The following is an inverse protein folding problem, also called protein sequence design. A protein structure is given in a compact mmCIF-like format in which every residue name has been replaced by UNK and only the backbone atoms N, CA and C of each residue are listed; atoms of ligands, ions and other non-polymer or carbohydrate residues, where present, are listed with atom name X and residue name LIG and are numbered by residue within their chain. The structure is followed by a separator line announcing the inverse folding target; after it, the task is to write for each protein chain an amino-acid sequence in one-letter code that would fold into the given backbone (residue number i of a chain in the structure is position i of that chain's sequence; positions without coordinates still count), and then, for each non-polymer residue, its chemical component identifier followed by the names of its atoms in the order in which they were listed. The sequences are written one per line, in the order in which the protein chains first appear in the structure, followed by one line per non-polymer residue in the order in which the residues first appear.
data_IF_470696572734
#
_entry.id   IF_470696572734
#
_cell.length_a   1.000
_cell.length_b   1.000
_cell.length_c   1.000
_cell.angle_alpha   90.00
_cell.angle_beta   90.00
_cell.angle_gamma   90.00
#
_symmetry.space_group_name_H-M   'P 1'
#
loop_
_entity.id
_entity.type
_entity.pdbx_description
1 polymer ?
#
# COMPACT_ATOMS: atom_id res chain seq x y z
N UNK A 1 -38.54 -55.37 43.81
CA UNK A 1 -36.91 -54.84 43.28
C UNK A 1 -37.28 -54.92 41.93
N UNK A 2 -37.55 -53.82 41.04
CA UNK A 2 -36.96 -53.17 39.76
C UNK A 2 -35.97 -52.01 40.28
N UNK A 3 -34.83 -52.34 39.52
CA UNK A 3 -33.68 -51.57 39.11
C UNK A 3 -33.72 -50.84 37.75
N UNK A 4 -33.88 -49.55 37.44
CA UNK A 4 -34.08 -49.17 36.68
C UNK A 4 -32.80 -47.88 36.52
N UNK A 5 -32.11 -48.74 35.96
CA UNK A 5 -30.41 -48.16 35.35
C UNK A 5 -30.69 -47.10 34.45
N UNK A 6 -30.40 -45.67 34.95
CA UNK A 6 -30.62 -44.32 34.18
C UNK A 6 -29.55 -44.92 33.24
N UNK A 7 -29.00 -44.33 31.88
CA UNK A 7 -28.44 -44.64 30.79
C UNK A 7 -27.94 -42.55 30.76
N UNK A 8 -27.09 -42.02 31.42
CA UNK A 8 -27.16 -40.75 31.34
C UNK A 8 -25.73 -40.43 30.12
N UNK A 9 -26.23 -39.88 29.42
CA UNK A 9 -25.69 -39.34 28.00
C UNK A 9 -25.05 -38.04 28.12
N UNK A 10 -23.65 -38.15 28.44
CA UNK A 10 -22.86 -36.87 28.52
C UNK A 10 -22.78 -36.60 27.36
N UNK A 11 -23.36 -35.02 26.39
CA UNK A 11 -23.42 -34.60 25.23
C UNK A 11 -22.52 -33.82 25.40
N UNK A 12 -21.05 -34.34 25.25
CA UNK A 12 -19.66 -33.62 24.74
C UNK A 12 -19.69 -32.30 24.42
N UNK A 13 -19.60 -31.52 24.67
CA UNK A 13 -19.81 -30.16 23.93
C UNK A 13 -18.04 -30.11 23.90
N UNK A 14 -17.66 -30.32 23.04
CA UNK A 14 -16.95 -30.40 21.87
C UNK A 14 -16.63 -28.71 21.56
N UNK A 15 -16.12 -27.90 22.73
CA UNK A 15 -15.99 -26.49 22.44
C UNK A 15 -14.27 -26.59 21.22
N UNK A 16 -14.71 -26.86 20.31
CA UNK A 16 -13.36 -26.78 19.43
C UNK A 16 -13.41 -24.81 19.36
N UNK A 17 -12.62 -24.26 19.42
CA UNK A 17 -12.43 -23.40 19.04
C UNK A 17 -11.93 -23.21 17.62
N UNK A 18 -13.21 -22.78 17.00
CA UNK A 18 -12.69 -22.53 15.51
C UNK A 18 -12.18 -21.21 15.50
N UNK A 19 -10.58 -21.41 15.41
CA UNK A 19 -10.14 -20.19 15.09
C UNK A 19 -10.24 -19.94 13.68
N UNK A 20 -11.24 -19.33 13.13
CA UNK A 20 -11.55 -19.05 11.67
C UNK A 20 -9.91 -18.38 11.22
N UNK A 21 -9.28 -19.13 10.51
CA UNK A 21 -8.82 -18.51 10.14
C UNK A 21 -9.00 -17.38 8.89
N UNK A 22 -9.09 -15.89 9.28
CA UNK A 22 -9.37 -15.11 8.42
C UNK A 22 -8.68 -14.95 7.24
N UNK A 23 -9.96 -15.10 5.98
CA UNK A 23 -9.33 -15.09 4.67
C UNK A 23 -8.45 -13.67 4.20
N UNK A 24 -7.05 -13.94 3.76
CA UNK A 24 -6.97 -12.59 3.33
C UNK A 24 -7.66 -11.60 2.49
N UNK A 25 -8.31 -10.95 3.70
CA UNK A 25 -9.29 -9.93 2.94
C UNK A 25 -7.97 -8.55 2.80
N UNK A 26 -8.29 -8.71 1.39
CA UNK A 26 -7.26 -7.12 0.82
C UNK A 26 -8.37 -5.73 1.44
N UNK A 27 -7.60 -4.91 1.92
CA UNK A 27 -8.02 -3.90 2.55
C UNK A 27 -7.77 -2.28 1.79
N UNK A 28 -8.61 -1.93 0.50
CA UNK A 28 -8.12 -0.49 0.31
C UNK A 28 -7.46 0.21 0.84
N UNK A 29 -6.95 1.26 0.69
CA UNK A 29 -6.51 2.03 1.60
C UNK A 29 -5.96 3.13 0.92
N UNK A 30 -5.76 4.47 0.86
CA UNK A 30 -5.32 6.13 0.06
C UNK A 30 -4.46 6.20 1.46
N UNK A 31 -3.11 6.36 0.67
CA UNK A 31 -1.99 7.03 1.51
C UNK A 31 -1.26 8.26 1.25
N UNK A 32 -1.41 9.28 1.79
CA UNK A 32 -0.67 10.93 1.32
C UNK A 32 0.53 10.93 1.49
N UNK A 33 0.98 11.59 0.44
CA UNK A 33 2.34 11.25 0.27
C UNK A 33 2.97 12.32 1.81
N UNK A 34 4.16 12.26 2.51
CA UNK A 34 4.23 13.16 3.65
C UNK A 34 5.31 14.82 2.62
N UNK A 35 5.31 15.68 3.52
CA UNK A 35 6.08 16.79 3.12
C UNK A 35 7.07 16.41 1.94
N UNK A 36 7.58 16.99 1.19
CA UNK A 36 8.71 17.49 0.40
C UNK A 36 9.71 17.43 1.66
N UNK A 37 11.38 17.17 0.99
CA UNK A 37 12.02 17.52 2.16
C UNK A 37 13.22 16.88 1.03
N UNK A 38 14.87 17.12 1.74
CA UNK A 38 15.78 16.26 1.19
C UNK A 38 15.88 15.08 1.54
N UNK A 39 15.13 14.28 2.41
CA UNK A 39 15.26 12.80 2.52
C UNK A 39 13.64 12.29 2.14
N UNK A 40 12.90 12.80 2.03
CA UNK A 40 11.40 12.29 1.90
C UNK A 40 11.15 13.02 1.19
N UNK A 41 10.18 12.13 -0.66
CA UNK A 41 9.49 13.14 -1.35
C UNK A 41 10.24 13.65 -1.93
N UNK A 42 11.54 14.10 -2.18
CA UNK A 42 12.34 14.95 -2.77
C UNK A 42 13.02 14.31 -3.99
N UNK A 43 12.91 14.36 -5.30
CA UNK A 43 13.74 13.01 -6.32
C UNK A 43 14.89 14.31 -6.42
N UNK A 44 16.00 13.79 -6.45
CA UNK A 44 17.58 14.59 -7.13
C UNK A 44 17.52 14.00 -8.79
N UNK A 45 18.35 14.97 -9.08
CA UNK A 45 18.00 15.14 -10.59
C UNK A 45 19.70 15.30 -11.16
N UNK A 46 20.29 13.98 -11.13
CA UNK A 46 21.19 14.46 -11.59
C UNK A 46 22.03 13.88 -13.25
N UNK A 47 23.01 15.04 -13.81
CA UNK A 47 23.27 14.67 -15.17
C UNK A 47 25.07 14.93 -14.75
N UNK A 48 25.76 14.23 -15.79
CA UNK A 48 27.21 14.55 -14.97
C UNK A 48 27.19 15.94 -16.04
N UNK A 49 28.34 16.83 -14.97
CA UNK A 49 28.89 17.92 -16.09
C UNK A 49 27.45 19.31 -15.55
N UNK A 50 26.08 18.87 -15.58
CA UNK A 50 25.56 19.86 -14.90
C UNK A 50 24.89 20.24 -13.84
N UNK A 51 24.22 20.93 -13.53
CA UNK A 51 24.20 21.66 -12.30
C UNK A 51 23.12 20.74 -11.67
N UNK A 52 23.24 19.97 -10.06
CA UNK A 52 21.94 19.18 -10.47
C UNK A 52 20.39 20.16 -9.77
N UNK A 53 19.38 18.96 -10.30
CA UNK A 53 18.04 19.54 -9.88
C UNK A 53 17.50 19.01 -9.01
N UNK A 54 16.84 19.40 -8.38
CA UNK A 54 15.44 18.76 -7.53
C UNK A 54 14.16 18.97 -8.00
N UNK A 55 13.46 18.03 -7.23
CA UNK A 55 11.85 17.90 -7.74
C UNK A 55 10.67 17.06 -6.50
N UNK A 56 9.93 17.87 -5.81
CA UNK A 56 9.39 17.80 -5.09
C UNK A 56 8.20 17.18 -5.48
N UNK A 57 8.06 15.77 -4.87
CA UNK A 57 6.58 15.27 -5.12
C UNK A 57 5.59 15.43 -4.33
N UNK A 58 4.18 15.12 -4.23
CA UNK A 58 2.95 15.43 -3.82
C UNK A 58 1.96 14.73 -4.22
N UNK A 59 0.98 14.20 -3.52
CA UNK A 59 -0.22 13.55 -3.46
C UNK A 59 -0.36 12.24 -3.04
N UNK A 60 -1.07 11.59 -3.42
CA UNK A 60 -1.76 10.22 -3.07
C UNK A 60 -1.11 9.00 -3.59
N UNK A 61 -1.06 7.87 -3.05
CA UNK A 61 -1.00 6.60 -3.56
C UNK A 61 -2.27 5.59 -2.96
N UNK A 62 -2.83 5.15 -4.09
CA UNK A 62 -4.21 4.48 -3.66
C UNK A 62 -3.71 2.65 -3.67
N UNK A 63 -3.92 2.03 -2.35
CA UNK A 63 -2.90 0.75 -1.67
C UNK A 63 -3.59 -0.25 -1.13
N UNK A 64 -4.15 -1.65 -1.80
CA UNK A 64 -4.46 -2.58 -0.73
C UNK A 64 -3.10 -3.04 -0.10
N UNK A 65 -3.93 -3.43 1.01
CA UNK A 65 -2.85 -4.40 2.04
C UNK A 65 -3.51 -5.49 2.81
N UNK A 66 -2.64 -6.28 2.67
CA UNK A 66 -3.46 -8.33 3.63
C UNK A 66 -2.81 -8.25 5.07
N UNK A 67 -3.64 -7.76 6.03
CA UNK A 67 -3.62 -7.26 7.55
C UNK A 67 -4.00 -8.21 8.53
N UNK A 68 -3.45 -8.93 8.99
CA UNK A 68 -3.30 -9.97 10.02
C UNK A 68 -4.09 -8.81 11.41
N UNK A 69 -5.51 -8.86 11.54
CA UNK A 69 -5.76 -7.77 13.10
C UNK A 69 -5.43 -8.52 14.22
N UNK A 70 -5.46 -9.72 14.19
CA UNK A 70 -4.78 -10.20 15.65
C UNK A 70 -3.30 -9.97 16.19
N UNK A 71 -2.55 -9.37 14.77
CA UNK A 71 -1.18 -9.83 15.23
C UNK A 71 -0.61 -8.07 14.91
N UNK A 72 -1.24 -7.24 14.03
CA UNK A 72 -1.23 -5.91 13.24
C UNK A 72 -0.34 -6.08 11.96
N UNK A 73 0.31 -7.44 11.46
CA UNK A 73 0.72 -8.11 10.77
C UNK A 73 0.61 -8.08 8.89
N UNK A 74 1.56 -7.06 8.51
CA UNK A 74 0.85 -6.97 6.96
C UNK A 74 1.59 -8.18 6.32
N UNK A 75 0.94 -8.95 5.29
CA UNK A 75 1.50 -10.20 4.82
C UNK A 75 1.38 -9.98 3.26
N UNK A 76 0.88 -9.01 2.92
CA UNK A 76 1.00 -8.91 1.28
C UNK A 76 0.33 -7.39 1.15
N UNK A 77 1.29 -6.74 0.26
CA UNK A 77 0.69 -4.92 -0.51
C UNK A 77 0.77 -5.22 -2.29
N UNK A 78 -0.36 -4.20 -2.25
CA UNK A 78 -0.45 -3.87 -3.80
C UNK A 78 -0.56 -2.55 -4.11
N UNK A 79 -0.29 -1.83 -4.73
CA UNK A 79 -0.26 -0.85 -5.54
C UNK A 79 -1.45 -0.45 -6.56
N UNK A 80 -2.50 0.16 -6.39
CA UNK A 80 -3.29 -0.06 -7.14
C UNK A 80 -3.92 1.40 -8.21
N UNK A 81 -3.38 2.18 -7.54
CA UNK A 81 -3.47 3.59 -8.36
C UNK A 81 -2.68 5.18 -7.60
N UNK A 82 -3.59 5.91 -7.20
CA UNK A 82 -3.23 7.78 -6.40
C UNK A 82 -3.07 8.25 -7.60
N UNK A 83 -2.61 9.32 -7.20
CA UNK A 83 -2.33 10.60 -8.08
C UNK A 83 -1.03 11.16 -7.62
N UNK A 84 -0.09 11.55 -8.04
CA UNK A 84 1.76 11.89 -7.73
C UNK A 84 1.45 12.84 -9.09
N UNK A 85 2.12 13.86 -8.23
CA UNK A 85 2.52 15.62 -9.29
C UNK A 85 3.83 15.39 -8.46
N UNK A 86 4.82 16.04 -9.37
CA UNK A 86 6.16 16.62 -9.14
C UNK A 86 6.09 17.94 -9.64
N UNK A 87 6.78 18.91 -8.76
CA UNK A 87 6.98 19.97 -9.22
C UNK A 87 7.95 20.28 -10.43
N UNK A 88 7.84 21.44 -11.03
CA UNK A 88 8.57 21.60 -12.69
C UNK A 88 10.15 21.83 -12.22
N UNK A 89 10.73 21.18 -12.88
CA UNK A 89 12.67 21.49 -12.58
C UNK A 89 13.52 21.68 -13.84
N UNK A 90 14.57 22.23 -14.26
CA UNK A 90 15.47 22.46 -15.45
C UNK A 90 16.64 22.42 -14.79
N UNK A 91 17.38 21.66 -15.58
CA UNK A 91 18.70 21.14 -15.77
C UNK A 91 19.23 22.12 -17.56
N UNK A 92 20.50 22.74 -16.76
CA UNK A 92 21.24 22.90 -17.85
C UNK A 92 22.46 21.77 -18.15
N UNK A 93 21.91 21.24 -19.33
CA UNK A 93 22.79 19.83 -20.18
C UNK A 93 24.28 21.16 -20.71
N UNK A 94 25.99 20.89 -20.13
CA UNK A 94 26.59 21.53 -21.09
C UNK A 94 26.53 21.47 -22.58
N UNK A 95 26.98 21.92 -23.11
CA UNK A 95 27.07 21.79 -24.90
C UNK A 95 25.75 21.44 -25.33
N UNK A 96 24.90 20.66 -24.88
CA UNK A 96 23.93 20.16 -25.45
C UNK A 96 22.05 21.46 -25.99
N UNK A 97 22.44 21.94 -24.23
CA UNK A 97 21.04 22.63 -23.67
C UNK A 97 20.44 22.76 -22.50
N UNK A 98 19.32 23.22 -22.61
CA UNK A 98 18.73 23.38 -20.91
C UNK A 98 17.22 22.19 -21.41
N UNK A 99 17.09 21.42 -20.61
CA UNK A 99 16.21 20.50 -20.50
C UNK A 99 14.94 20.77 -19.25
N UNK A 100 13.51 21.01 -19.80
CA UNK A 100 12.61 21.25 -18.36
C UNK A 100 11.56 20.29 -18.37
N UNK A 101 11.22 20.17 -17.25
CA UNK A 101 9.64 19.35 -17.08
C UNK A 101 8.55 20.22 -16.98
N UNK A 102 7.34 20.01 -17.33
CA UNK A 102 6.35 20.44 -16.93
C UNK A 102 4.77 19.57 -17.00
N UNK A 103 4.25 20.06 -15.78
CA UNK A 103 3.04 19.41 -15.54
C UNK A 103 3.41 17.87 -15.35
N UNK A 104 4.51 17.24 -14.92
CA UNK A 104 4.67 15.65 -14.59
C UNK A 104 3.57 15.24 -13.95
N UNK A 105 2.74 13.90 -13.81
CA UNK A 105 2.36 13.60 -12.91
C UNK A 105 2.26 12.32 -13.50
N UNK A 106 1.89 11.29 -11.88
CA UNK A 106 1.86 9.25 -12.18
C UNK A 106 1.52 9.41 -11.58
N UNK A 107 1.25 7.61 -11.76
CA UNK A 107 0.32 6.94 -10.73
C UNK A 107 1.24 5.83 -9.89
N UNK A 108 0.59 5.22 -9.26
CA UNK A 108 0.98 3.63 -9.14
C UNK A 108 0.53 2.65 -9.36
N UNK A 109 1.62 1.97 -8.98
CA UNK A 109 0.78 -0.06 -9.93
C UNK A 109 1.63 -0.64 -9.34
N UNK A 110 0.95 -2.12 -9.44
CA UNK A 110 1.76 -3.34 -8.52
C UNK A 110 1.25 -4.63 -9.47
N UNK A 111 2.37 -4.60 -10.87
CA UNK A 111 2.21 -5.39 -11.83
C UNK A 111 1.98 -7.47 -11.16
N UNK A 112 0.99 -7.76 -11.69
CA UNK A 112 0.18 -8.69 -11.02
C UNK A 112 1.61 -10.06 -11.08
N UNK A 113 1.27 -10.85 -10.22
CA UNK A 113 0.83 -10.97 -9.09
C UNK A 113 1.52 -9.69 -7.72
N UNK A 114 0.44 -9.83 -6.48
CA UNK A 114 0.93 -8.68 -5.55
C UNK A 114 2.05 -8.74 -4.78
N UNK A 115 2.78 -7.84 -4.62
CA UNK A 115 3.93 -8.33 -3.78
C UNK A 115 3.64 -8.84 -2.45
N UNK A 116 5.05 -9.90 -1.85
CA UNK A 116 5.04 -10.18 -0.52
C UNK A 116 5.29 -9.00 0.55
N UNK A 117 4.62 -9.22 1.59
CA UNK A 117 5.43 -8.35 2.87
C UNK A 117 5.86 -9.32 3.26
N UNK A 118 7.02 -9.38 4.02
CA UNK A 118 8.16 -10.36 4.88
C UNK A 118 8.18 -9.49 6.13
N UNK A 119 7.70 -9.97 7.54
CA UNK A 119 7.62 -8.71 8.42
C UNK A 119 7.57 -7.10 8.37
N UNK A 120 8.35 -6.43 8.21
CA UNK A 120 8.10 -4.87 7.61
C UNK A 120 8.43 -4.29 6.68
N UNK A 121 9.09 -5.05 5.37
CA UNK A 121 9.85 -5.13 4.45
C UNK A 121 8.93 -5.75 3.35
N UNK A 122 8.94 -5.16 2.16
CA UNK A 122 8.61 -5.74 0.83
C UNK A 122 10.03 -5.48 -0.48
N UNK A 123 9.84 -5.93 -1.66
CA UNK A 123 10.56 -5.37 -2.72
C UNK A 123 9.89 -4.69 -3.62
N UNK A 124 10.59 -3.78 -3.17
CA UNK A 124 10.53 -2.07 -3.72
C UNK A 124 10.40 -2.23 -5.30
N UNK A 125 11.24 -3.28 -6.26
CA UNK A 125 10.87 -3.11 -7.42
C UNK A 125 10.03 -4.21 -7.62
N UNK A 126 8.90 -4.68 -6.93
CA UNK A 126 7.78 -5.14 -7.72
C UNK A 126 6.66 -3.98 -7.66
N UNK A 127 7.32 -2.72 -7.46
CA UNK A 127 6.06 -1.42 -7.39
C UNK A 127 6.80 -0.56 -8.28
N UNK A 128 5.94 -0.10 -9.02
CA UNK A 128 6.12 1.15 -9.98
C UNK A 128 5.53 2.42 -9.92
N UNK A 129 6.19 3.40 -10.06
CA UNK A 129 5.64 4.54 -10.44
C UNK A 129 5.19 5.03 -11.67
N UNK A 130 4.53 5.19 -12.39
CA UNK A 130 4.05 4.92 -13.86
C UNK A 130 3.68 6.74 -14.59
N UNK A 131 5.00 7.21 -14.35
CA UNK A 131 4.66 8.64 -15.28
C UNK A 131 3.66 8.66 -16.32
N UNK A 132 2.64 9.25 -16.11
CA UNK A 132 1.50 8.95 -17.14
C UNK A 132 1.02 10.59 -17.72
N UNK A 133 1.60 11.58 -17.61
CA UNK A 133 1.04 13.22 -17.51
C UNK A 133 2.51 13.85 -17.55
N UNK A 134 2.23 15.02 -18.40
CA UNK A 134 3.31 16.01 -18.42
C UNK A 134 4.47 16.04 -19.62
N UNK A 135 5.20 16.55 -19.18
CA UNK A 135 6.33 16.75 -20.72
C UNK A 135 7.65 16.73 -20.30
N UNK A 136 8.93 16.61 -21.08
CA UNK A 136 10.28 17.03 -20.97
C UNK A 136 10.96 17.71 -21.86
N UNK A 137 10.85 18.65 -22.08
CA UNK A 137 11.23 19.61 -23.46
C UNK A 137 12.68 19.64 -23.12
N UNK A 138 13.61 19.88 -24.21
CA UNK A 138 15.11 20.34 -24.58
C UNK A 138 14.78 21.27 -25.45
N UNK A 139 15.32 22.34 -24.71
CA UNK A 139 15.33 23.75 -25.62
C UNK A 139 14.62 24.50 -26.17
N UNK A 140 13.24 23.98 -25.45
CA UNK A 140 12.11 24.41 -25.80
C UNK A 140 10.85 23.18 -26.57
N UNK A 141 12.02 22.19 -27.24
CA UNK A 141 11.17 21.19 -28.24
C UNK A 141 11.09 20.10 -27.74
N UNK A 142 10.01 19.07 -27.31
CA UNK A 142 9.88 17.89 -27.05
C UNK A 142 10.90 16.64 -27.10
N UNK A 143 11.59 16.23 -26.57
CA UNK A 143 12.26 14.70 -26.37
C UNK A 143 11.61 13.42 -27.11
N UNK A 144 12.12 12.58 -27.51
CA UNK A 144 11.39 11.39 -27.94
C UNK A 144 10.79 11.01 -26.60
N UNK A 145 9.93 10.24 -26.71
CA UNK A 145 9.69 9.58 -25.28
C UNK A 145 10.04 10.36 -23.59
N UNK A 146 9.68 11.85 -24.10
CA UNK A 146 9.53 13.28 -23.09
C UNK A 146 8.13 13.33 -23.22
N UNK A 147 7.17 13.29 -23.75
CA UNK A 147 5.29 13.36 -23.61
C UNK A 147 5.01 11.96 -22.87
N UNK A 148 4.67 11.66 -21.21
CA UNK A 148 4.11 11.06 -20.51
C UNK A 148 2.62 10.43 -20.64
N UNK A 149 2.05 11.59 -21.19
CA UNK A 149 0.35 11.39 -21.70
C UNK A 149 0.37 10.75 -22.83
N UNK A 150 1.31 10.66 -23.41
CA UNK A 150 1.41 9.95 -24.92
C UNK A 150 2.26 8.91 -24.93
N UNK A 151 3.11 8.51 -23.90
CA UNK A 151 4.29 7.34 -23.83
C UNK A 151 4.37 7.32 -22.24
N UNK A 152 3.99 6.44 -21.54
CA UNK A 152 3.89 6.76 -20.08
C UNK A 152 5.38 5.94 -19.85
N UNK A 153 6.03 6.66 -18.94
CA UNK A 153 7.35 6.00 -18.22
C UNK A 153 6.90 4.98 -16.91
N UNK A 154 7.31 3.72 -17.08
CA UNK A 154 7.70 3.20 -15.84
C UNK A 154 8.70 3.36 -15.07
N UNK A 155 8.56 3.75 -13.76
CA UNK A 155 10.23 4.19 -12.65
C UNK A 155 9.91 2.84 -11.50
N UNK A 156 10.55 1.91 -11.52
CA UNK A 156 10.21 0.62 -10.59
C UNK A 156 11.44 1.21 -9.18
N UNK A 157 10.77 0.59 -8.11
CA UNK A 157 11.08 0.67 -7.03
C UNK A 157 12.60 0.01 -6.94
N UNK A 158 13.49 0.48 -5.66
CA UNK A 158 14.83 -0.04 -5.81
C UNK A 158 15.17 -0.47 -3.82
N UNK A 159 15.99 -1.77 -4.17
CA UNK A 159 16.13 -2.24 -3.07
C UNK A 159 14.37 -2.78 -2.14
N UNK A 160 14.50 -2.77 -0.79
CA UNK A 160 13.47 -3.11 -0.13
C UNK A 160 13.36 -1.86 0.56
N UNK A 161 11.67 -1.97 0.64
CA UNK A 161 10.73 -1.37 1.24
C UNK A 161 10.17 -1.11 2.14
N UNK A 162 10.02 -0.53 3.01
CA UNK A 162 9.52 -0.25 4.51
C UNK A 162 7.97 -0.35 4.29
N UNK A 163 7.33 -1.14 5.35
CA UNK A 163 5.76 -1.20 5.48
C UNK A 163 5.23 -1.58 6.93
N UNK A 164 4.78 -0.79 7.61
CA UNK A 164 4.74 -0.79 9.00
C UNK A 164 3.01 -0.65 9.30
N UNK A 165 2.54 -0.93 9.58
CA UNK A 165 1.24 -0.95 10.91
C UNK A 165 1.54 -1.14 12.08
N UNK A 166 0.91 0.29 12.56
CA UNK A 166 0.58 0.71 13.96
C UNK A 166 -0.31 0.63 14.99
N UNK A 167 -0.66 0.16 15.59
CA UNK A 167 -2.21 0.22 16.30
C UNK A 167 -2.22 1.81 16.95
N UNK A 168 -3.35 2.31 16.47
CA UNK A 168 -3.70 3.50 16.53
C UNK A 168 -5.17 3.49 17.94
N UNK A 169 -6.11 4.60 18.19
CA UNK A 169 -6.39 4.46 19.37
C UNK A 169 -8.49 4.17 18.15
N UNK A 170 -8.77 3.03 18.91
CA UNK A 170 -10.42 3.69 18.19
C UNK A 170 -10.33 1.87 17.58
N UNK A 171 -8.93 1.48 17.46
CA UNK A 171 -9.21 -0.20 16.40
C UNK A 171 -8.67 0.17 14.87
N UNK A 172 -8.33 1.58 14.94
CA UNK A 172 -7.30 1.73 13.60
C UNK A 172 -6.20 1.75 13.73
N UNK A 173 -5.18 1.15 12.74
CA UNK A 173 -4.33 1.46 12.00
C UNK A 173 -3.63 2.25 11.54
N UNK A 174 -2.37 3.29 12.41
CA UNK A 174 -1.50 4.13 11.07
C UNK A 174 -0.78 3.16 10.14
N UNK A 175 -0.68 3.45 9.09
CA UNK A 175 0.39 2.96 8.37
C UNK A 175 1.31 3.71 7.64
N UNK A 176 2.41 3.45 7.72
CA UNK A 176 3.87 4.10 7.26
C UNK A 176 3.96 3.11 5.51
N UNK A 177 4.54 3.67 4.31
CA UNK A 177 5.01 3.42 3.59
C UNK A 177 6.45 3.99 3.14
N UNK A 178 7.28 3.33 2.96
CA UNK A 178 8.68 4.01 2.62
C UNK A 178 9.26 3.32 1.27
N UNK A 179 9.52 3.99 -0.22
CA UNK A 179 10.45 3.06 -0.89
C UNK A 179 11.11 4.13 -1.54
N UNK A 180 12.79 3.03 -2.08
CA UNK A 180 13.32 4.35 -2.17
C UNK A 180 13.55 3.84 -4.25
N UNK A 181 13.35 5.15 -4.81
CA UNK A 181 13.80 5.36 -6.45
C UNK A 181 14.91 5.64 -6.82
N UNK A 182 16.19 4.82 -7.68
CA UNK A 182 16.88 4.92 -8.27
C UNK A 182 17.40 4.44 -9.74
N UNK A 183 17.13 5.69 -10.36
CA UNK A 183 16.50 5.26 -11.95
C UNK A 183 17.77 5.66 -12.83
N UNK A 184 17.69 5.13 -13.83
CA UNK A 184 18.87 6.36 -14.84
C UNK A 184 17.75 6.30 -16.48
N UNK A 185 17.51 7.42 -16.89
CA UNK A 185 16.96 7.50 -17.91
C UNK A 185 17.88 8.82 -18.87
N UNK A 186 17.45 8.37 -19.77
CA UNK A 186 18.28 9.43 -21.02
C UNK A 186 17.59 10.35 -21.53
N UNK A 187 18.12 11.60 -21.39
CA UNK A 187 17.95 13.22 -21.65
C UNK A 187 18.53 14.03 -22.95
N UNK A 188 17.79 13.73 -24.21
CA UNK A 188 18.92 14.20 -25.25
C UNK A 188 19.94 13.57 -25.58
N UNK A 189 19.86 12.31 -25.26
CA UNK A 189 21.24 11.13 -25.56
C UNK A 189 21.81 11.18 -24.09
N UNK A 190 21.97 12.46 -23.02
CA UNK A 190 22.88 12.04 -21.81
C UNK A 190 21.89 11.25 -20.93
N UNK A 191 22.75 10.83 -19.83
CA UNK A 191 22.40 9.75 -18.58
C UNK A 191 21.88 11.00 -17.63
N UNK A 192 20.33 10.53 -16.84
CA UNK A 192 20.03 11.68 -16.36
C UNK A 192 20.38 10.51 -15.20
N UNK A 193 20.28 10.60 -13.83
CA UNK A 193 20.03 9.95 -12.55
C UNK A 193 19.18 10.28 -12.14
N UNK A 194 17.85 9.76 -11.71
CA UNK A 194 16.30 10.24 -10.62
C UNK A 194 17.20 9.29 -9.38
N UNK A 195 16.94 9.61 -8.37
CA UNK A 195 17.10 9.45 -6.82
C UNK A 195 16.72 9.71 -5.67
N UNK A 196 15.73 9.15 -4.80
CA UNK A 196 15.09 9.87 -3.59
C UNK A 196 14.44 8.34 -3.01
N UNK A 197 13.60 8.73 -2.18
CA UNK A 197 12.95 8.36 -1.04
C UNK A 197 11.22 8.47 -1.07
N UNK A 198 9.93 7.70 -1.74
CA UNK A 198 8.87 8.14 -1.69
C UNK A 198 8.48 7.54 -0.37
N UNK A 199 7.71 8.32 0.43
CA UNK A 199 7.24 7.90 1.97
C UNK A 199 5.73 8.54 1.86
N UNK A 200 4.98 7.43 2.35
CA UNK A 200 3.20 7.82 2.25
C UNK A 200 2.68 7.43 3.40
N UNK A 201 1.58 8.05 4.14
CA UNK A 201 1.00 7.75 5.64
C UNK A 201 -0.60 7.74 4.94
N UNK A 202 -0.69 6.71 5.83
CA UNK A 202 -2.43 6.42 5.66
C UNK A 202 -2.74 5.98 7.14
N UNK A 203 -4.41 5.53 7.01
CA UNK A 203 -5.02 5.17 8.49
C UNK A 203 -6.08 4.06 7.55
N UNK A 204 -5.95 2.54 8.98
CA UNK A 204 -6.85 1.88 7.83
C UNK A 204 -7.56 1.28 9.65
N UNK A 205 -9.15 1.40 9.38
CA UNK A 205 -10.08 0.99 10.63
C UNK A 205 -10.11 -0.52 10.81
N UNK A 206 -9.94 -1.52 11.75
CA UNK A 206 -10.18 -2.49 11.34
C UNK A 206 -11.15 -2.56 11.22
N UNK A 207 -11.98 -3.80 10.58
CA UNK A 207 -13.60 -3.89 10.18
C UNK A 207 -13.65 -4.36 11.37
N UNK A 208 -14.44 -4.33 12.74
CA UNK A 208 -14.53 -5.70 13.89
C UNK A 208 -15.32 -7.10 12.70
N UNK A 209 -14.52 -7.82 13.44
CA UNK A 209 -15.15 -9.44 12.60
C UNK A 209 -16.74 -9.50 13.38
N UNK A 210 -17.76 -9.92 13.24
CA UNK A 210 -18.75 -9.47 13.18
C UNK A 210 -18.81 -11.35 14.30
N UNK A 211 -18.34 -10.91 14.83
CA UNK A 211 -18.33 -11.42 16.48
C UNK A 211 -19.49 -11.69 17.40
N UNK A 212 -19.96 -10.00 16.83
CA UNK A 212 -21.48 -9.89 17.29
C UNK A 212 -22.57 -10.73 16.85
N UNK A 213 -22.64 -11.15 15.78
CA UNK A 213 -23.89 -12.19 14.89
C UNK A 213 -23.33 -14.16 15.28
N UNK A 214 -22.43 -14.27 16.41
CA UNK A 214 -22.00 -15.34 16.73
C UNK A 214 -22.69 -15.62 17.84
N UNK A 215 -22.32 -14.18 18.83
CA UNK A 215 -22.55 -14.14 20.39
C UNK A 215 -24.47 -14.11 19.94
N UNK A 216 -25.28 -13.23 19.07
CA UNK A 216 -26.31 -13.95 19.00
C UNK A 216 -27.41 -14.69 18.36
N UNK A 217 -26.85 -15.58 17.93
CA UNK A 217 -27.08 -17.20 17.37
C UNK A 217 -26.60 -17.42 18.30
N UNK A 218 -25.53 -17.92 19.36
CA UNK A 218 -25.74 -18.72 20.49
C UNK A 218 -26.54 -17.65 22.20
N UNK A 219 -26.83 -16.99 22.13
CA UNK A 219 -27.88 -15.94 22.80
C UNK A 219 -29.16 -16.79 22.31
N UNK A 220 -29.20 -16.35 20.54
CA UNK A 220 -30.67 -16.97 20.47
C UNK A 220 -30.70 -18.76 20.42
N UNK A 221 -30.27 -19.16 20.75
CA UNK A 221 -29.89 -21.01 20.99
C UNK A 221 -30.34 -21.04 22.60
N UNK A 222 -29.71 -20.15 23.50
CA UNK A 222 -29.66 -20.44 24.83
C UNK A 222 -30.95 -20.35 24.73
N UNK A 223 -31.56 -18.99 24.34
CA UNK A 223 -33.26 -18.79 24.81
C UNK A 223 -34.39 -19.77 24.26
N UNK A 224 -34.07 -20.70 22.99
CA UNK A 224 -34.75 -21.55 22.23
C UNK A 224 -34.62 -22.72 23.24
N UNK A 225 -33.37 -23.27 23.99
CA UNK A 225 -33.26 -24.58 24.75
C UNK A 225 -33.46 -23.82 26.02
N UNK A 226 -33.91 -22.63 27.23
CA UNK A 226 -34.83 -22.72 27.54
C UNK A 226 -36.12 -22.47 27.65
N UNK A 227 -36.44 -22.39 26.84
CA UNK A 227 -38.09 -22.51 26.01
C UNK A 227 -38.73 -23.86 25.87
N UNK A 228 -37.96 -24.67 25.75
CA UNK A 228 -38.17 -26.13 25.59
C UNK A 228 -38.32 -26.73 26.83
N UNK A 229 -37.58 -26.48 27.69
CA UNK A 229 -37.61 -26.63 29.13
C UNK A 229 -38.94 -26.24 30.07
N UNK A 230 -39.64 -24.98 30.02
CA UNK A 230 -40.18 -24.48 30.74
C UNK A 230 -42.23 -25.15 29.86
N UNK A 231 -42.27 -25.55 29.07
CA UNK A 231 -42.73 -26.51 28.76
C UNK A 231 -43.35 -27.76 28.36
N UNK A 232 -42.27 -28.23 29.43
CA UNK A 232 -41.80 -29.87 29.80
C UNK A 232 -42.77 -29.84 31.44
N UNK A 233 -43.07 -28.86 32.02
CA UNK A 233 -43.83 -29.20 33.04
C UNK A 233 -45.36 -29.22 33.38
#
# INVERSE_FOLDING_TARGET
MKILTSTLLALGILLGSVTAAARADWVPLTLTLDAANSSTNQLSLLIAGATPATTDLSGTIDAAIDIDWGTGAITGLELTGGTITSTPWSITIPLVGTAQSSGVGATTDTPSPPGGVTGTTFTASEHQLILNSGEVTLNGASIAGGNFGTTPLEIDGTGDGTLTATAAAGGAYDIFLSMRVDQQESVGGVPLQIAGNVVARGTVTAIPEPASCLLLSLAGCAALFQRRRSQRV
#
